data_IF_132454332948
#
_entry.id   IF_132454332948
#
_cell.length_a   1.000
_cell.length_b   1.000
_cell.length_c   1.000
_cell.angle_alpha   90.00
_cell.angle_beta   90.00
_cell.angle_gamma   90.00
#
_symmetry.space_group_name_H-M   'P 1'
#
loop_
_entity.id
_entity.type
_entity.pdbx_description
1 polymer ?
#
# COMPACT_ATOMS: atom_id res chain seq x y z
N UNK A 1 -9.51 -27.00 15.93
CA UNK A 1 -9.09 -26.49 14.90
C UNK A 1 -9.05 -25.35 14.84
N UNK A 2 -9.20 -24.25 15.79
CA UNK A 2 -9.45 -22.79 15.93
C UNK A 2 -7.90 -22.07 15.80
N UNK A 3 -6.40 -22.50 15.96
CA UNK A 3 -5.49 -21.88 15.65
C UNK A 3 -5.00 -21.46 14.18
N UNK A 4 -5.10 -21.97 13.19
CA UNK A 4 -5.00 -21.90 12.02
C UNK A 4 -5.79 -20.70 11.17
N UNK A 5 -6.64 -20.28 11.83
CA UNK A 5 -7.86 -19.50 11.51
C UNK A 5 -7.23 -18.14 11.89
N UNK A 6 -6.19 -17.71 12.96
CA UNK A 6 -5.99 -16.86 13.24
C UNK A 6 -5.65 -15.49 12.21
N UNK A 7 -4.70 -16.18 11.40
CA UNK A 7 -4.51 -15.03 10.42
C UNK A 7 -5.45 -14.63 9.61
N UNK A 8 -6.62 -15.63 9.26
CA UNK A 8 -7.76 -14.81 8.36
C UNK A 8 -8.99 -14.00 9.21
N UNK A 9 -8.84 -14.33 10.99
CA UNK A 9 -9.62 -13.77 11.65
C UNK A 9 -9.29 -12.18 12.04
N UNK A 10 -7.86 -11.70 12.06
CA UNK A 10 -7.16 -10.43 11.49
C UNK A 10 -7.61 -9.82 10.44
N UNK A 11 -7.02 -10.49 9.53
CA UNK A 11 -7.76 -9.71 8.00
C UNK A 11 -9.10 -9.42 7.98
N UNK A 12 -10.02 -10.24 8.78
CA UNK A 12 -11.53 -9.82 8.87
C UNK A 12 -11.57 -8.52 10.28
N UNK A 13 -10.84 -8.83 10.87
CA UNK A 13 -10.79 -7.57 11.61
C UNK A 13 -10.22 -6.29 11.30
N UNK A 14 -9.19 -6.55 10.27
CA UNK A 14 -8.96 -5.39 9.50
C UNK A 14 -9.91 -4.61 8.52
N UNK A 15 -10.74 -5.52 7.77
CA UNK A 15 -11.82 -5.00 6.93
C UNK A 15 -12.81 -4.13 7.80
N UNK A 16 -12.82 -4.48 9.05
CA UNK A 16 -13.77 -4.16 9.86
C UNK A 16 -13.32 -2.81 10.62
N UNK A 17 -11.98 -2.35 10.76
CA UNK A 17 -11.40 -1.68 11.26
C UNK A 17 -11.55 -0.70 10.44
N UNK A 18 -11.16 -1.11 8.90
CA UNK A 18 -11.16 -0.36 7.76
C UNK A 18 -12.26 0.69 7.45
N UNK A 19 -13.85 0.18 7.61
CA UNK A 19 -15.02 0.66 7.58
C UNK A 19 -14.95 1.69 9.13
N UNK A 20 -14.10 1.51 10.02
CA UNK A 20 -14.74 2.61 11.35
C UNK A 20 -13.72 3.76 11.35
N UNK A 21 -12.31 3.34 10.15
CA UNK A 21 -11.61 4.67 9.39
C UNK A 21 -12.78 5.29 9.28
N UNK A 22 -13.61 5.29 7.86
CA UNK A 22 -14.22 6.30 7.23
C UNK A 22 -15.32 6.92 8.15
N UNK A 23 -15.78 5.82 8.87
CA UNK A 23 -17.08 6.44 10.06
C UNK A 23 -16.30 7.46 11.09
N UNK A 24 -15.25 7.29 11.56
CA UNK A 24 -14.15 8.33 12.56
C UNK A 24 -13.60 9.23 11.61
N UNK A 25 -12.70 9.14 10.34
CA UNK A 25 -12.60 10.18 9.96
C UNK A 25 -12.42 11.86 10.27
N UNK A 26 -13.54 12.15 11.28
CA UNK A 26 -13.76 13.16 11.89
C UNK A 26 -12.49 13.56 13.15
N UNK A 27 -12.25 12.74 13.86
CA UNK A 27 -12.02 12.66 14.95
C UNK A 27 -10.42 12.00 14.93
N UNK A 28 -9.00 12.83 14.59
CA UNK A 28 -8.35 12.71 14.22
C UNK A 28 -7.36 11.79 15.27
N UNK A 29 -7.95 11.83 16.94
CA UNK A 29 -7.22 10.78 17.68
C UNK A 29 -7.70 9.76 17.36
N UNK A 30 -8.76 9.60 17.19
CA UNK A 30 -9.57 8.29 17.12
C UNK A 30 -9.25 7.69 15.74
N UNK A 31 -9.08 8.49 14.59
CA UNK A 31 -8.44 7.97 13.46
C UNK A 31 -7.28 7.08 13.77
N UNK A 32 -5.97 7.91 14.07
CA UNK A 32 -4.52 7.55 14.09
C UNK A 32 -4.88 6.28 15.41
N UNK A 33 -5.27 5.84 16.35
CA UNK A 33 -5.54 4.81 17.07
C UNK A 33 -5.68 3.61 16.06
N UNK A 34 -6.90 3.57 15.15
CA UNK A 34 -8.18 2.53 14.30
C UNK A 34 -6.76 2.49 13.37
N UNK A 35 -6.56 3.42 12.91
CA UNK A 35 -4.79 3.13 11.48
C UNK A 35 -3.86 2.66 12.14
N UNK A 36 -3.41 2.78 13.42
CA UNK A 36 -2.09 2.43 13.90
C UNK A 36 -2.78 0.59 14.29
N UNK A 37 -3.67 0.31 14.63
CA UNK A 37 -4.47 -1.21 14.85
C UNK A 37 -4.69 -1.58 13.85
N UNK A 38 -4.85 -0.87 12.61
CA UNK A 38 -5.09 -1.48 11.47
C UNK A 38 -4.09 -2.47 11.08
N UNK A 39 -2.97 -1.34 10.90
CA UNK A 39 -1.72 -1.39 10.39
C UNK A 39 -0.85 -2.74 11.59
N UNK A 40 -1.12 -2.66 12.52
CA UNK A 40 -0.49 -3.97 13.89
C UNK A 40 -0.82 -5.53 13.39
N UNK A 41 -2.48 -5.03 12.53
CA UNK A 41 -3.18 -6.12 12.54
C UNK A 41 -2.50 -7.03 10.87
N UNK A 42 -2.17 -6.12 10.29
CA UNK A 42 -1.40 -6.55 9.19
C UNK A 42 0.25 -7.30 8.88
N UNK A 43 0.95 -7.04 10.04
CA UNK A 43 2.07 -7.04 10.58
C UNK A 43 1.98 -8.83 11.16
N UNK A 44 0.97 -8.46 11.75
CA UNK A 44 0.78 -9.59 12.67
C UNK A 44 0.21 -10.50 12.10
N UNK A 45 -0.74 -10.79 11.34
CA UNK A 45 -1.46 -11.83 10.39
C UNK A 45 -0.16 -12.53 9.69
N UNK A 46 0.52 -11.83 8.98
CA UNK A 46 1.59 -11.92 8.16
C UNK A 46 2.59 -12.72 8.76
N UNK A 47 2.59 -12.70 9.81
CA UNK A 47 4.31 -12.78 11.14
C UNK A 47 3.65 -14.23 11.02
N UNK A 48 2.40 -14.52 11.74
CA UNK A 48 1.83 -15.24 12.71
C UNK A 48 1.83 -16.96 11.24
N UNK A 49 1.16 -16.21 9.86
CA UNK A 49 0.89 -17.40 8.93
C UNK A 49 2.32 -18.00 8.94
N UNK A 50 3.23 -16.87 8.48
CA UNK A 50 4.55 -17.41 8.22
C UNK A 50 5.24 -18.31 9.15
N UNK A 51 5.25 -17.90 10.78
CA UNK A 51 5.93 -18.38 11.82
C UNK A 51 5.23 -20.14 12.18
N UNK A 52 4.16 -20.27 11.82
CA UNK A 52 3.69 -21.58 11.87
C UNK A 52 3.18 -22.29 11.02
N UNK A 53 3.63 -21.85 10.08
CA UNK A 53 3.23 -22.53 8.50
C UNK A 53 2.06 -22.33 7.75
N UNK A 54 0.77 -21.82 8.89
CA UNK A 54 -0.19 -21.32 8.51
C UNK A 54 -0.97 -20.72 7.42
N UNK A 55 -0.05 -20.69 6.05
CA UNK A 55 -0.52 -20.20 5.00
C UNK A 55 -1.53 -21.28 3.80
N UNK A 56 -2.58 -20.58 3.69
CA UNK A 56 -3.39 -21.28 3.08
C UNK A 56 -3.97 -20.19 1.51
N UNK A 57 -4.57 -20.31 0.69
CA UNK A 57 -4.81 -20.16 -0.68
C UNK A 57 -5.93 -19.27 -0.18
N UNK A 58 -6.98 -19.94 0.39
CA UNK A 58 -7.85 -18.76 0.78
C UNK A 58 -7.83 -17.86 2.18
N UNK A 59 -7.04 -17.93 2.33
CA UNK A 59 -6.47 -17.34 3.80
C UNK A 59 -5.44 -15.77 2.76
N UNK A 60 -4.73 -16.47 2.19
CA UNK A 60 -3.95 -15.48 0.72
C UNK A 60 -5.28 -14.38 0.32
N UNK A 61 -5.96 -14.82 -0.30
CA UNK A 61 -7.03 -13.84 -0.89
C UNK A 61 -7.96 -13.32 -0.21
N UNK A 62 -7.96 -13.75 1.01
CA UNK A 62 -8.75 -12.65 2.22
C UNK A 62 -7.71 -11.47 2.90
N UNK A 63 -6.52 -12.08 2.75
CA UNK A 63 -5.66 -10.92 3.22
C UNK A 63 -5.65 -9.57 2.19
N UNK A 64 -5.63 -10.05 0.82
CA UNK A 64 -5.52 -9.09 -0.16
C UNK A 64 -6.98 -8.44 -0.58
N UNK A 65 -7.81 -9.03 -0.16
CA UNK A 65 -8.82 -8.32 0.04
C UNK A 65 -9.08 -7.04 1.23
N UNK A 66 -8.65 -7.61 2.37
CA UNK A 66 -8.39 -6.52 3.58
C UNK A 66 -7.67 -5.54 3.26
N UNK A 67 -6.27 -5.93 2.60
CA UNK A 67 -5.51 -4.69 1.86
C UNK A 67 -5.99 -3.67 1.13
N UNK A 68 -7.03 -4.14 0.16
CA UNK A 68 -7.61 -3.35 -0.72
C UNK A 68 -8.37 -2.43 0.07
N UNK A 69 -9.24 -3.23 0.65
CA UNK A 69 -10.47 -2.29 1.35
C UNK A 69 -9.78 -1.25 2.38
N UNK A 70 -8.49 -1.74 2.84
CA UNK A 70 -7.61 -0.83 3.99
C UNK A 70 -7.32 0.29 2.72
N UNK A 71 -6.70 0.41 1.73
CA UNK A 71 -6.19 1.46 0.76
C UNK A 71 -6.89 1.92 -0.07
N UNK A 72 -8.67 1.60 0.29
CA UNK A 72 -9.48 1.92 -0.23
C UNK A 72 -10.00 2.92 0.39
N UNK A 73 -10.04 2.81 1.35
CA UNK A 73 -10.80 3.33 2.80
C UNK A 73 -10.14 4.91 2.50
N UNK A 74 -8.25 4.51 3.07
CA UNK A 74 -7.68 5.64 3.10
C UNK A 74 -7.48 6.77 2.05
N UNK A 75 -7.73 6.04 0.78
CA UNK A 75 -7.73 7.08 -0.23
C UNK A 75 -8.92 7.66 -0.20
N UNK A 76 -10.11 7.43 0.35
CA UNK A 76 -11.36 8.14 0.22
C UNK A 76 -11.11 8.88 1.26
N UNK A 77 -10.71 8.79 2.37
CA UNK A 77 -10.28 9.31 3.71
C UNK A 77 -9.66 10.53 3.20
N UNK A 78 -8.75 10.71 2.69
CA UNK A 78 -7.48 11.58 1.75
C UNK A 78 -8.25 12.19 0.74
N UNK A 79 -9.16 11.62 0.25
CA UNK A 79 -10.16 12.33 -0.78
C UNK A 79 -11.35 13.55 -0.56
N UNK A 80 -11.54 12.86 0.25
CA UNK A 80 -12.71 13.86 1.16
C UNK A 80 -12.69 15.27 2.14
N UNK A 81 -11.68 14.38 2.90
CA UNK A 81 -11.07 15.95 3.97
C UNK A 81 -9.71 16.30 3.76
N UNK A 82 -9.02 16.07 2.77
CA UNK A 82 -8.18 16.96 2.35
C UNK A 82 -7.84 17.38 0.53
N UNK A 83 -8.93 17.46 0.15
CA UNK A 83 -9.01 17.69 -1.36
C UNK A 83 -7.77 18.99 -1.46
N UNK A 84 -7.55 20.11 -0.90
CA UNK A 84 -6.69 21.15 -1.12
C UNK A 84 -4.91 20.21 -1.21
N UNK A 85 -5.15 19.16 -0.56
CA UNK A 85 -3.77 18.74 -0.59
C UNK A 85 -3.37 17.87 -2.14
N UNK A 86 -4.66 17.29 -2.90
CA UNK A 86 -4.97 16.20 -3.82
C UNK A 86 -5.22 17.32 -5.23
N UNK A 87 -5.70 18.48 -4.83
CA UNK A 87 -5.31 19.40 -5.72
C UNK A 87 -4.18 20.27 -5.79
N UNK A 88 -3.41 20.24 -4.94
CA UNK A 88 -2.75 21.33 -4.87
C UNK A 88 -1.08 20.69 -5.54
N UNK A 89 -1.21 18.98 -5.66
CA UNK A 89 -0.36 18.58 -5.93
C UNK A 89 -0.96 17.37 -7.16
N UNK A 90 -2.00 17.83 -7.64
CA UNK A 90 -2.47 17.03 -8.90
C UNK A 90 -1.70 16.70 -9.56
N UNK A 91 -0.87 17.57 -10.14
CA UNK A 91 0.29 16.96 -11.20
C UNK A 91 1.01 15.51 -10.88
N UNK A 92 1.66 16.10 -9.71
CA UNK A 92 2.36 14.75 -9.17
C UNK A 92 1.68 13.85 -8.77
N UNK A 93 0.47 13.57 -8.56
CA UNK A 93 -0.71 12.58 -8.47
C UNK A 93 -0.72 11.80 -9.76
N UNK A 94 -0.57 12.51 -10.74
CA UNK A 94 -1.09 11.98 -12.46
C UNK A 94 0.23 11.96 -12.82
N UNK A 95 1.56 12.20 -12.58
CA UNK A 95 2.65 11.85 -12.95
C UNK A 95 2.95 10.14 -12.01
N UNK A 96 2.91 10.00 -10.95
CA UNK A 96 2.66 8.87 -10.36
C UNK A 96 2.30 7.79 -11.22
N UNK A 97 0.68 8.12 -10.70
CA UNK A 97 -0.60 7.60 -11.60
C UNK A 97 0.10 6.51 -12.84
N UNK A 98 0.53 7.64 -13.85
CA UNK A 98 0.74 7.32 -15.00
C UNK A 98 1.83 7.07 -15.23
N UNK A 99 3.02 6.68 -14.81
CA UNK A 99 3.95 5.82 -14.33
C UNK A 99 3.37 4.40 -13.70
N UNK A 100 2.72 4.30 -13.20
CA UNK A 100 2.71 2.86 -12.35
C UNK A 100 1.75 2.05 -13.25
N UNK A 101 0.86 3.24 -14.28
CA UNK A 101 -0.11 2.29 -15.16
C UNK A 101 0.83 2.17 -16.48
N UNK A 102 1.81 2.69 -17.05
CA UNK A 102 2.79 2.42 -17.95
C UNK A 102 3.14 0.93 -17.40
N UNK A 103 4.20 0.97 -16.60
CA UNK A 103 4.62 -0.17 -15.82
C UNK A 103 3.71 -1.23 -16.07
N UNK A 104 2.53 -1.28 -15.10
CA UNK A 104 1.75 -2.51 -15.21
C UNK A 104 1.53 -2.63 -16.72
N UNK A 105 1.01 -1.90 -17.69
CA UNK A 105 0.47 -2.19 -18.96
C UNK A 105 1.86 -2.48 -20.12
N UNK A 106 3.11 -2.25 -19.71
CA UNK A 106 3.91 -3.00 -20.44
C UNK A 106 4.44 -3.93 -19.67
N UNK A 107 4.30 -4.13 -18.43
CA UNK A 107 4.38 -5.72 -17.61
C UNK A 107 3.41 -6.60 -18.24
N UNK A 108 2.22 -6.18 -18.65
CA UNK A 108 1.31 -7.17 -18.96
C UNK A 108 0.80 -7.47 -20.59
N UNK A 109 1.77 -6.39 -21.32
CA UNK A 109 1.61 -6.51 -23.01
C UNK A 109 2.62 -8.01 -23.47
N UNK A 110 4.12 -7.25 -22.38
CA UNK A 110 5.22 -8.18 -22.16
C UNK A 110 5.07 -9.22 -22.23
N UNK A 111 4.77 -10.15 -20.78
CA UNK A 111 4.90 -10.99 -20.06
C UNK A 111 3.11 -11.56 -20.30
N UNK A 112 2.22 -10.93 -20.86
CA UNK A 112 0.90 -11.60 -20.49
C UNK A 112 -0.02 -11.87 -19.30
N UNK A 113 0.60 -11.29 -18.16
CA UNK A 113 0.42 -11.94 -16.67
C UNK A 113 0.49 -10.19 -16.30
N UNK A 114 -0.82 -9.94 -15.45
CA UNK A 114 -0.37 -8.99 -14.46
C UNK A 114 0.90 -9.18 -13.57
N UNK A 115 2.01 -8.32 -13.42
CA UNK A 115 3.25 -7.57 -13.42
C UNK A 115 2.90 -6.99 -12.06
N UNK A 116 3.06 -7.34 -11.11
CA UNK A 116 3.17 -5.81 -10.00
C UNK A 116 4.33 -6.61 -8.91
N UNK A 117 5.22 -5.54 -9.90
CA UNK A 117 6.89 -6.01 -9.05
C UNK A 117 7.15 -5.18 -7.52
N UNK A 118 6.80 -5.81 -6.48
CA UNK A 118 7.37 -5.04 -5.10
C UNK A 118 8.77 -5.12 -5.11
N UNK A 119 9.38 -4.20 -5.66
CA UNK A 119 10.79 -3.75 -4.99
C UNK A 119 11.37 -3.43 -3.39
N UNK A 120 12.40 -3.01 -3.34
CA UNK A 120 12.68 -2.96 -1.79
C UNK A 120 12.13 -1.45 -1.70
N UNK A 121 12.23 -1.10 -2.69
CA UNK A 121 12.19 1.07 -2.79
C UNK A 121 10.63 0.57 -2.53
N UNK A 122 10.03 0.00 -3.68
CA UNK A 122 8.63 0.25 -3.02
C UNK A 122 7.65 -0.56 -1.83
N UNK A 123 8.75 -1.03 -1.04
CA UNK A 123 8.32 -1.52 0.69
C UNK A 123 8.58 -0.43 1.15
N UNK A 124 9.43 0.09 1.16
CA UNK A 124 10.17 1.16 1.83
C UNK A 124 9.48 2.93 1.87
N UNK A 125 8.88 3.10 0.80
CA UNK A 125 7.77 3.93 0.17
C UNK A 125 6.71 3.58 0.72
N UNK A 126 6.42 2.23 0.85
CA UNK A 126 4.52 2.46 1.66
C UNK A 126 4.59 2.47 3.32
N UNK A 127 6.35 1.52 3.84
CA UNK A 127 6.37 2.05 5.26
C UNK A 127 6.25 3.29 5.32
N UNK A 128 6.98 4.38 4.63
CA UNK A 128 7.28 5.89 4.62
C UNK A 128 5.47 6.18 4.80
N UNK A 129 4.64 5.98 3.56
CA UNK A 129 3.62 6.66 3.41
C UNK A 129 2.63 5.80 4.57
N UNK A 130 2.96 4.75 5.16
CA UNK A 130 2.19 4.62 6.28
C UNK A 130 2.22 5.56 7.35
N UNK A 131 3.36 5.83 8.33
CA UNK A 131 4.12 7.57 8.94
C UNK A 131 3.59 8.21 8.82
N UNK A 132 3.48 8.64 6.98
CA UNK A 132 3.24 9.72 6.66
C UNK A 132 1.54 10.31 6.76
N UNK A 133 0.74 9.31 6.59
CA UNK A 133 -0.75 9.33 6.08
C UNK A 133 -1.61 9.89 7.32
N UNK A 134 -1.21 9.57 8.55
CA UNK A 134 -1.98 10.23 9.82
C UNK A 134 -1.16 11.98 10.46
N UNK A 135 -0.08 11.84 9.63
CA UNK A 135 0.58 13.25 10.25
C UNK A 135 -0.18 13.84 9.06
N UNK A 136 -0.57 14.06 8.16
CA UNK A 136 -1.14 15.12 7.54
C UNK A 136 -2.84 15.56 8.22
N UNK A 137 -3.36 14.42 9.21
CA UNK A 137 -4.29 15.09 9.76
C UNK A 137 -3.78 16.50 11.53
N UNK A 138 -2.48 16.84 10.73
CA UNK A 138 -1.98 17.39 12.10
C UNK A 138 -1.11 18.42 11.51
N UNK A 139 -1.70 18.51 10.15
CA UNK A 139 -1.08 20.05 9.27
C UNK A 139 0.16 20.07 8.94
N UNK A 140 0.55 18.96 8.58
CA UNK A 140 2.25 19.49 8.18
C UNK A 140 1.96 20.22 7.08
N UNK A 141 3.42 20.91 6.99
CA UNK A 141 3.96 22.08 6.10
C UNK A 141 3.91 21.19 4.59
N UNK A 142 3.38 22.19 3.60
CA UNK A 142 3.27 21.63 1.54
C UNK A 142 4.46 21.62 1.73
N UNK A 143 5.68 21.79 2.44
CA UNK A 143 7.35 20.59 1.75
C UNK A 143 7.27 19.98 2.36
N UNK A 144 6.69 19.30 3.15
CA UNK A 144 6.52 17.80 3.35
C UNK A 144 6.06 17.17 2.77
N UNK A 145 4.90 17.29 1.85
CA UNK A 145 4.13 16.91 1.35
C UNK A 145 3.95 16.53 -0.04
N UNK A 146 5.07 17.72 -0.34
CA UNK A 146 5.89 17.58 -1.81
C UNK A 146 7.22 16.67 -1.66
N UNK A 147 8.11 16.72 -0.60
CA UNK A 147 9.24 16.05 -0.42
C UNK A 147 8.49 14.50 -0.08
N UNK A 148 7.41 13.82 -0.16
CA UNK A 148 6.90 12.83 0.02
C UNK A 148 6.40 12.33 -1.60
N UNK A 149 5.84 12.92 -2.58
CA UNK A 149 5.94 12.96 -3.41
C UNK A 149 6.93 12.56 -4.38
N UNK A 150 8.02 13.27 -3.99
CA UNK A 150 9.30 13.48 -5.00
C UNK A 150 9.90 11.98 -4.63
N UNK A 151 9.79 11.38 -3.21
CA UNK A 151 10.23 9.87 -2.76
C UNK A 151 9.24 8.94 -3.34
N UNK A 152 8.14 9.37 -3.50
CA UNK A 152 7.28 8.25 -3.88
C UNK A 152 7.56 8.14 -5.50
N UNK A 153 7.96 8.78 -6.44
CA UNK A 153 8.20 9.16 -7.80
C UNK A 153 9.00 8.09 -8.04
N UNK A 154 10.52 8.12 -7.33
CA UNK A 154 11.83 7.31 -7.24
C UNK A 154 11.59 5.96 -7.59
N UNK A 155 10.94 4.99 -6.52
CA UNK A 155 9.82 3.73 -7.07
C UNK A 155 8.94 3.72 -8.22
N UNK A 156 8.43 4.43 -8.08
CA UNK A 156 7.93 4.69 -9.32
C UNK A 156 8.55 4.13 -10.91
N UNK A 157 9.47 5.05 -10.80
CA UNK A 157 10.76 5.34 -11.87
C UNK A 157 11.45 4.16 -11.85
N UNK A 158 12.10 3.53 -10.61
CA UNK A 158 12.81 2.28 -10.87
C UNK A 158 11.55 1.00 -11.11
N UNK A 159 10.65 0.83 -10.77
CA UNK A 159 9.41 -0.14 -11.34
C UNK A 159 9.33 -0.15 -13.32
N UNK A 160 9.39 1.19 -13.67
CA UNK A 160 9.10 0.84 -14.98
C UNK A 160 10.23 0.84 -15.14
N UNK A 161 11.70 1.02 -15.27
CA UNK A 161 12.88 0.68 -15.82
C UNK A 161 13.24 -0.41 -15.83
N UNK A 162 12.68 -1.48 -14.53
CA UNK A 162 12.75 -3.01 -14.20
C UNK A 162 12.41 -3.86 -15.24
N UNK A 163 10.94 -3.38 -15.44
CA UNK A 163 10.28 -3.89 -16.56
C UNK A 163 10.24 -4.12 -18.16
N UNK A 164 11.03 -2.86 -18.57
CA UNK A 164 11.86 -2.46 -19.83
C UNK A 164 13.20 -2.91 -19.84
N UNK A 165 13.92 -3.15 -18.95
CA UNK A 165 15.24 -3.60 -19.28
C UNK A 165 15.23 -5.52 -18.94
N UNK A 166 14.21 -6.10 -18.26
CA UNK A 166 14.05 -7.39 -17.19
C UNK A 166 13.92 -8.21 -19.26
N UNK A 167 14.28 -9.37 -19.28
CA UNK A 167 14.14 -10.32 -20.32
C UNK A 167 13.38 -11.19 -19.90
N UNK A 168 13.63 -11.59 -18.41
CA UNK A 168 12.70 -13.08 -17.73
C UNK A 168 11.57 -11.98 -16.71
N UNK A 169 10.70 -12.61 -16.37
CA UNK A 169 9.58 -12.23 -15.43
C UNK A 169 9.98 -12.77 -14.01
N UNK A 170 11.04 -12.08 -12.85
CA UNK A 170 10.79 -12.41 -11.97
C UNK A 170 10.68 -11.91 -10.41
N UNK A 171 9.17 -12.31 -10.24
CA UNK A 171 8.11 -11.76 -8.71
C UNK A 171 8.64 -11.36 -8.35
N UNK A 172 10.00 -11.69 -7.37
CA UNK A 172 10.65 -11.94 -6.10
C UNK A 172 12.15 -11.31 -6.51
N UNK A 173 11.93 -10.45 -7.33
CA UNK A 173 13.50 -9.41 -7.64
C UNK A 173 13.21 -8.37 -6.68
N UNK A 174 14.40 -8.43 -5.57
CA UNK A 174 14.79 -7.33 -5.22
C UNK A 174 14.96 -5.96 -5.57
N UNK A 175 15.68 -5.90 -6.55
CA UNK A 175 15.85 -4.64 -6.32
C UNK A 175 16.66 -4.51 -8.20
N UNK A 176 16.54 -3.34 -9.09
CA UNK A 176 17.21 -3.13 -10.60
C UNK A 176 18.98 -4.04 -10.25
N UNK A 177 19.13 -4.22 -9.00
CA UNK A 177 20.87 -4.65 -9.10
C UNK A 177 20.85 -5.94 -8.91
N UNK A 178 19.68 -7.09 -8.21
CA UNK A 178 19.66 -8.06 -8.00
C UNK A 178 19.59 -8.86 -9.62
N UNK A 179 20.20 -9.94 -10.01
CA UNK A 179 20.08 -10.55 -11.01
C UNK A 179 18.82 -11.16 -10.83
#
# INVERSE_FOLDING_TARGET
MLPKQIPNILSICRIGLSGMLLLLSANSFLFLIIYLLAGITDVADGYIARKYRWTSRTGALLDSLADAVFSLAILLIISLNFRTVITGNLLWLVLILTLKLCSFTTGLIRFRKAVAIHTIANKATGLLLFFFIPLVFFSISGFFIKAIFIICLLPAIEEFFIILCCEELNMNRKSIFSK
#
